data_IF_491831962338
#
_entry.id   IF_491831962338
#
_cell.length_a   1.000
_cell.length_b   1.000
_cell.length_c   1.000
_cell.angle_alpha   90.00
_cell.angle_beta   90.00
_cell.angle_gamma   90.00
#
_symmetry.space_group_name_H-M   'P 1'
#
loop_
_entity.id
_entity.type
_entity.pdbx_description
1 polymer ?
#
# COMPACT_ATOMS: atom_id res chain seq x y z
N UNK A 1 0.14 -26.27 12.40
CA UNK A 1 -0.69 -26.47 10.77
C UNK A 1 -0.01 -25.38 10.23
N UNK A 2 0.26 -24.67 10.21
CA UNK A 2 1.04 -23.19 9.16
C UNK A 2 2.19 -22.42 9.91
N UNK A 3 3.33 -22.78 10.40
CA UNK A 3 3.95 -22.30 11.41
C UNK A 3 5.26 -21.58 10.05
N UNK A 4 5.53 -20.24 9.98
CA UNK A 4 6.30 -19.73 8.86
C UNK A 4 5.70 -19.97 7.08
N UNK A 5 4.43 -19.84 7.46
CA UNK A 5 3.67 -19.90 5.59
C UNK A 5 2.75 -18.66 6.15
N UNK A 6 2.37 -18.70 5.07
CA UNK A 6 1.87 -17.41 5.12
C UNK A 6 -0.08 -17.40 5.67
N UNK A 7 -0.91 -18.69 5.30
CA UNK A 7 -1.81 -18.53 6.18
C UNK A 7 -2.45 -19.73 6.50
N UNK A 8 -2.91 -19.80 7.57
CA UNK A 8 -3.74 -21.14 7.93
C UNK A 8 -5.33 -21.28 7.10
N UNK A 9 -4.77 -22.35 7.06
CA UNK A 9 -6.49 -23.14 6.55
C UNK A 9 -7.15 -24.13 7.94
N UNK A 10 -7.70 -22.82 8.64
CA UNK A 10 -7.77 -23.51 9.91
C UNK A 10 -8.96 -24.93 10.03
N UNK A 11 -10.15 -24.79 9.08
CA UNK A 11 -11.08 -25.79 9.19
C UNK A 11 -10.51 -27.32 8.02
N UNK A 12 -9.34 -26.85 7.46
CA UNK A 12 -8.75 -28.34 6.98
C UNK A 12 -7.32 -28.69 7.93
N UNK A 13 -6.69 -27.57 8.80
CA UNK A 13 -5.92 -27.50 9.44
C UNK A 13 -4.71 -28.13 8.26
N UNK A 14 -4.47 -27.20 7.37
CA UNK A 14 -3.74 -26.84 6.88
C UNK A 14 -3.00 -25.33 5.98
N UNK A 15 -2.16 -25.01 5.44
CA UNK A 15 -1.80 -23.96 5.31
C UNK A 15 -1.97 -23.54 3.28
N UNK A 16 -1.47 -22.62 3.49
CA UNK A 16 -1.74 -21.72 1.83
C UNK A 16 -0.52 -20.88 1.78
N UNK A 17 0.07 -20.68 0.93
CA UNK A 17 1.12 -19.65 0.52
C UNK A 17 1.03 -19.10 -0.72
N UNK A 18 1.11 -17.44 -1.13
CA UNK A 18 0.82 -16.91 -1.85
C UNK A 18 1.94 -15.78 -1.63
N UNK A 19 2.97 -15.39 -1.11
CA UNK A 19 3.52 -14.35 -0.84
C UNK A 19 4.95 -15.15 -0.88
N UNK A 20 4.79 -16.75 -0.21
CA UNK A 20 5.83 -17.59 0.57
C UNK A 20 7.08 -16.79 1.66
N UNK A 21 6.14 -15.53 2.45
CA UNK A 21 7.49 -15.00 3.16
C UNK A 21 6.81 -14.92 4.72
N UNK A 22 5.99 -16.14 5.08
CA UNK A 22 5.60 -16.32 6.63
C UNK A 22 4.67 -15.56 6.59
N UNK A 23 3.58 -14.49 5.77
CA UNK A 23 2.72 -13.73 6.05
C UNK A 23 2.52 -13.66 7.60
N UNK A 24 1.35 -13.94 7.96
CA UNK A 24 0.82 -14.05 8.97
C UNK A 24 1.59 -14.06 10.27
N UNK A 25 2.96 -14.85 10.56
CA UNK A 25 3.82 -14.87 11.51
C UNK A 25 3.98 -13.24 11.61
N UNK A 26 4.93 -12.99 10.40
CA UNK A 26 5.17 -11.10 10.23
C UNK A 26 4.23 -10.20 10.68
N UNK A 27 2.78 -10.43 10.11
CA UNK A 27 2.04 -9.19 10.28
C UNK A 27 1.84 -9.58 11.94
N UNK A 28 2.08 -10.62 12.12
CA UNK A 28 1.02 -10.83 13.89
C UNK A 28 2.77 -10.08 15.10
N UNK A 29 3.90 -9.57 14.35
CA UNK A 29 4.86 -9.70 15.50
C UNK A 29 4.46 -8.28 16.23
N UNK A 30 3.76 -7.45 15.75
CA UNK A 30 3.52 -6.05 16.54
C UNK A 30 2.25 -6.43 16.96
N UNK A 31 1.52 -7.03 17.13
CA UNK A 31 0.27 -7.38 17.59
C UNK A 31 0.31 -8.08 19.12
N UNK A 32 1.87 -8.98 18.40
CA UNK A 32 2.06 -10.02 20.02
C UNK A 32 2.72 -9.10 20.66
N UNK A 33 3.86 -8.48 20.27
CA UNK A 33 4.17 -7.41 21.28
C UNK A 33 3.67 -6.32 22.24
N UNK A 34 2.32 -5.84 21.76
CA UNK A 34 1.54 -5.00 21.96
C UNK A 34 0.38 -5.57 23.08
N UNK A 35 0.47 -6.98 23.03
CA UNK A 35 -0.53 -7.69 23.62
C UNK A 35 0.42 -8.37 24.75
N UNK A 36 1.55 -8.10 25.07
CA UNK A 36 2.41 -9.11 26.06
C UNK A 36 2.86 -10.10 25.56
N UNK A 37 1.95 -10.77 24.85
CA UNK A 37 2.48 -12.31 24.15
C UNK A 37 4.38 -12.21 23.63
N UNK A 38 4.97 -12.04 24.81
CA UNK A 38 6.46 -11.96 24.32
C UNK A 38 7.46 -13.13 24.50
N UNK A 39 6.73 -14.55 24.91
CA UNK A 39 7.13 -15.69 24.22
C UNK A 39 6.93 -16.33 23.27
N UNK A 40 5.70 -15.81 22.70
CA UNK A 40 5.57 -15.90 21.20
C UNK A 40 6.18 -15.27 20.45
N UNK A 41 6.36 -13.83 20.77
CA UNK A 41 7.48 -12.95 20.24
C UNK A 41 8.58 -13.55 19.69
N UNK A 42 8.97 -14.15 21.08
CA UNK A 42 10.74 -14.45 20.49
C UNK A 42 10.71 -15.83 19.83
N UNK A 43 9.82 -16.70 20.12
CA UNK A 43 9.77 -18.07 18.66
C UNK A 43 9.57 -17.36 17.02
N UNK A 44 8.63 -16.23 17.25
CA UNK A 44 8.40 -15.97 16.12
C UNK A 44 10.01 -14.84 15.37
N UNK A 45 10.69 -14.16 16.33
CA UNK A 45 11.89 -13.23 15.98
C UNK A 45 12.71 -14.29 15.68
N UNK A 46 12.66 -15.66 16.57
CA UNK A 46 13.68 -16.81 15.93
C UNK A 46 13.67 -17.34 14.70
N UNK A 47 12.51 -17.53 14.10
CA UNK A 47 12.17 -17.57 12.73
C UNK A 47 12.39 -16.57 11.30
N UNK A 48 12.52 -14.98 11.99
CA UNK A 48 12.53 -14.06 11.03
C UNK A 48 14.35 -14.32 11.19
N UNK A 49 15.05 -14.58 12.47
CA UNK A 49 16.47 -14.45 12.23
C UNK A 49 17.08 -15.58 11.25
N UNK A 50 16.38 -16.50 11.70
CA UNK A 50 16.59 -18.06 10.58
C UNK A 50 16.43 -18.43 9.44
N UNK A 51 15.07 -18.27 9.19
CA UNK A 51 14.16 -18.83 7.87
C UNK A 51 13.76 -17.62 7.05
N UNK A 52 13.55 -16.56 7.26
CA UNK A 52 13.37 -15.71 6.68
C UNK A 52 14.04 -15.01 5.94
N UNK A 53 13.78 -15.60 4.25
CA UNK A 53 14.59 -14.98 3.31
C UNK A 53 13.75 -14.39 1.85
N UNK A 54 14.48 -13.40 1.36
CA UNK A 54 13.66 -12.71 0.32
C UNK A 54 14.98 -12.81 -0.67
N UNK A 55 15.59 -13.90 -0.81
CA UNK A 55 16.75 -14.28 -2.09
C UNK A 55 15.86 -15.51 -2.56
N UNK A 56 14.72 -15.87 -3.05
CA UNK A 56 13.73 -16.56 -3.97
C UNK A 56 12.99 -16.39 -5.09
N UNK A 57 12.85 -17.25 -5.85
CA UNK A 57 12.79 -17.19 -7.17
C UNK A 57 11.10 -16.74 -7.15
N UNK A 58 10.54 -15.90 -6.69
CA UNK A 58 9.12 -15.71 -6.46
C UNK A 58 8.84 -14.06 -6.59
N UNK A 59 7.21 -14.14 -7.38
CA UNK A 59 6.90 -12.43 -8.06
C UNK A 59 5.90 -12.53 -6.81
N UNK A 60 5.98 -11.27 -6.09
CA UNK A 60 5.13 -10.55 -5.07
C UNK A 60 4.02 -9.34 -5.83
N UNK A 61 3.21 -9.02 -5.03
CA UNK A 61 2.65 -7.61 -5.19
C UNK A 61 3.69 -6.50 -4.44
N UNK A 62 4.11 -5.90 -5.02
CA UNK A 62 4.63 -4.05 -4.21
C UNK A 62 3.88 -3.87 -3.23
N UNK A 63 2.54 -3.58 -3.15
CA UNK A 63 1.61 -3.29 -2.11
C UNK A 63 1.53 -4.06 -0.99
N UNK A 64 0.62 -4.93 -1.32
CA UNK A 64 0.97 -6.19 0.08
C UNK A 64 2.23 -6.44 0.60
N UNK A 65 3.60 -6.92 -0.33
CA UNK A 65 4.22 -6.85 0.16
C UNK A 65 5.05 -5.73 1.42
N UNK A 66 4.71 -4.74 0.94
CA UNK A 66 5.00 -3.24 1.60
C UNK A 66 4.25 -3.30 2.95
N UNK A 67 2.95 -3.17 2.51
CA UNK A 67 2.12 -2.63 3.74
C UNK A 67 2.36 -3.80 5.02
N UNK A 68 2.25 -5.38 4.42
CA UNK A 68 2.19 -5.97 5.85
C UNK A 68 3.96 -6.50 5.90
N UNK A 69 4.55 -6.67 5.07
CA UNK A 69 5.96 -7.72 5.44
C UNK A 69 6.81 -6.51 6.01
N UNK A 70 7.43 -5.32 5.06
CA UNK A 70 7.95 -4.01 5.14
C UNK A 70 7.50 -3.65 6.21
N UNK A 71 6.04 -3.17 6.74
CA UNK A 71 5.45 -2.39 7.56
C UNK A 71 5.45 -2.95 9.13
N UNK A 72 5.36 -4.67 8.84
CA UNK A 72 5.49 -5.34 10.20
C UNK A 72 6.49 -5.28 10.34
N UNK A 73 7.39 -5.72 9.79
CA UNK A 73 9.11 -5.76 10.24
C UNK A 73 9.74 -4.47 10.76
N UNK A 74 9.21 -3.50 10.34
CA UNK A 74 9.67 -1.75 10.76
C UNK A 74 8.94 -1.45 11.89
N UNK A 75 7.40 -1.85 12.09
CA UNK A 75 6.94 -1.89 13.71
C UNK A 75 7.51 -2.93 14.64
N UNK A 76 7.80 -3.91 14.17
CA UNK A 76 8.10 -4.59 15.13
C UNK A 76 9.80 -4.39 15.79
N UNK A 77 10.79 -3.47 14.83
CA UNK A 77 11.62 -3.45 15.04
C UNK A 77 11.67 -1.93 15.95
N UNK A 78 10.46 -0.83 16.07
CA UNK A 78 10.29 0.40 16.29
C UNK A 78 9.86 -0.07 18.04
N UNK A 79 9.12 -1.19 18.11
CA UNK A 79 8.10 -1.38 19.59
C UNK A 79 9.62 -2.34 20.32
N UNK A 80 10.36 -3.17 19.56
CA UNK A 80 10.97 -4.01 20.59
C UNK A 80 12.62 -3.68 20.69
N UNK A 81 12.82 -2.82 19.62
CA UNK A 81 14.17 -2.54 19.59
C UNK A 81 15.25 -3.37 19.30
N UNK A 82 14.83 -4.71 18.44
CA UNK A 82 15.38 -5.75 18.43
C UNK A 82 16.13 -5.23 16.47
N UNK A 83 17.47 -5.44 16.37
CA UNK A 83 17.93 -5.11 15.00
C UNK A 83 17.74 -6.14 14.12
N UNK A 84 17.16 -7.43 13.90
CA UNK A 84 16.95 -8.18 13.26
C UNK A 84 16.02 -7.74 11.95
N UNK A 85 15.32 -7.63 12.99
CA UNK A 85 13.69 -6.86 11.72
C UNK A 85 14.19 -5.26 10.99
N UNK A 86 14.95 -4.74 11.60
CA UNK A 86 15.65 -3.49 10.81
C UNK A 86 16.24 -4.03 9.86
N UNK A 87 17.63 -5.12 10.20
CA UNK A 87 18.21 -5.38 8.72
C UNK A 87 17.33 -6.65 7.84
N UNK A 88 16.45 -7.02 8.16
CA UNK A 88 15.88 -7.16 7.08
C UNK A 88 14.73 -6.52 6.68
N UNK A 89 13.64 -5.54 6.96
CA UNK A 89 13.17 -4.51 6.85
C UNK A 89 14.22 -4.01 5.30
N UNK A 90 15.31 -3.47 5.59
CA UNK A 90 16.61 -2.99 4.52
C UNK A 90 16.82 -3.96 3.50
N UNK A 91 16.95 -5.63 3.60
CA UNK A 91 16.84 -6.16 2.65
C UNK A 91 15.62 -6.30 1.90
N UNK A 92 14.59 -6.69 2.28
CA UNK A 92 13.47 -6.29 1.42
C UNK A 92 12.93 -5.16 0.63
N UNK A 93 13.44 -3.94 1.23
CA UNK A 93 12.99 -2.43 1.09
C UNK A 93 14.12 -2.34 -0.65
N UNK A 94 15.28 -2.68 -0.44
CA UNK A 94 16.37 -3.00 -1.33
C UNK A 94 16.03 -3.70 -2.83
N UNK A 95 15.31 -4.93 -2.71
CA UNK A 95 14.65 -5.54 -3.56
C UNK A 95 13.36 -4.67 -4.21
N UNK A 96 12.49 -4.56 -3.19
CA UNK A 96 11.22 -4.06 -3.86
C UNK A 96 11.63 -2.74 -4.41
N UNK A 97 12.59 -2.00 -4.64
CA UNK A 97 13.04 -0.70 -4.85
C UNK A 97 12.69 -0.96 -6.81
N UNK A 98 13.15 -1.59 -7.06
CA UNK A 98 12.61 -2.32 -8.16
C UNK A 98 11.47 -2.04 -8.93
N UNK A 99 10.31 -1.85 -7.57
CA UNK A 99 9.05 -1.27 -8.73
C UNK A 99 9.16 -0.01 -8.76
N UNK A 100 9.67 0.96 -8.72
CA UNK A 100 9.88 2.30 -8.73
C UNK A 100 10.47 2.79 -10.10
N UNK A 101 11.12 1.31 -10.85
CA UNK A 101 11.57 1.86 -11.87
C UNK A 101 10.84 1.85 -13.19
N UNK A 102 10.13 2.48 -13.27
CA UNK A 102 8.87 2.37 -14.45
C UNK A 102 8.93 4.02 -15.28
N UNK A 103 8.71 3.26 -16.43
CA UNK A 103 8.92 4.80 -17.14
C UNK A 103 8.75 6.12 -17.04
N UNK A 104 7.33 6.04 -15.76
CA UNK A 104 6.68 7.47 -14.95
C UNK A 104 6.95 7.60 -14.06
N UNK A 105 8.15 6.95 -13.23
CA UNK A 105 8.12 6.70 -11.74
C UNK A 105 7.00 6.29 -10.92
N UNK A 106 5.64 5.97 -11.43
CA UNK A 106 4.83 5.14 -10.87
C UNK A 106 5.52 3.68 -10.51
N UNK A 107 5.12 3.32 -9.15
CA UNK A 107 5.56 1.94 -8.85
C UNK A 107 5.09 0.86 -10.29
N UNK A 108 5.40 -0.14 -10.70
CA UNK A 108 4.93 -1.08 -10.84
C UNK A 108 4.09 -2.54 -9.72
N UNK A 109 3.37 -3.09 -10.56
CA UNK A 109 2.58 -3.72 -9.50
C UNK A 109 2.83 -4.49 -8.56
N UNK A 110 3.85 -5.60 -9.61
CA UNK A 110 4.80 -6.30 -8.99
C UNK A 110 5.99 -6.47 -9.07
N UNK A 111 6.73 -7.56 -8.08
CA UNK A 111 8.32 -7.48 -7.83
C UNK A 111 8.89 -8.71 -7.62
N UNK A 112 9.39 -9.21 -8.80
CA UNK A 112 10.53 -10.03 -8.75
C UNK A 112 11.30 -10.58 -8.07
N UNK A 113 11.45 -10.60 -6.42
CA UNK A 113 12.49 -11.02 -5.33
C UNK A 113 13.98 -11.33 -5.63
N UNK A 114 13.92 -12.26 -6.25
CA UNK A 114 15.47 -12.90 -6.70
C UNK A 114 16.05 -12.33 -7.70
N UNK A 115 15.43 -11.63 -8.21
CA UNK A 115 16.03 -11.04 -9.46
C UNK A 115 15.67 -9.59 -9.33
N UNK A 116 15.05 -8.43 -8.10
CA UNK A 116 15.00 -7.14 -7.75
C UNK A 116 14.37 -6.57 -9.42
N UNK A 117 13.21 -7.10 -9.78
CA UNK A 117 12.94 -7.00 -11.03
C UNK A 117 11.68 -5.97 -11.29
N UNK A 118 10.87 -4.96 -10.89
CA UNK A 118 9.74 -4.69 -10.70
C UNK A 118 8.88 -4.67 -12.92
N UNK A 119 7.92 -5.13 -12.50
CA UNK A 119 6.88 -5.74 -13.78
C UNK A 119 5.74 -5.72 -13.56
N UNK A 120 4.64 -5.35 -14.45
CA UNK A 120 3.51 -5.66 -14.24
C UNK A 120 2.85 -6.68 -15.64
N UNK A 121 1.99 -7.56 -15.05
CA UNK A 121 1.15 -8.69 -15.89
C UNK A 121 0.80 -7.82 -17.15
N UNK A 122 0.43 -8.94 -18.37
CA UNK A 122 0.39 -7.97 -19.59
C UNK A 122 -1.24 -7.46 -19.30
N UNK A 123 -1.39 -6.33 -19.73
CA UNK A 123 -2.81 -5.55 -19.76
C UNK A 123 -3.14 -5.33 -18.26
N UNK A 124 -1.92 -5.68 -17.33
CA UNK A 124 -2.42 -4.74 -16.36
C UNK A 124 -2.28 -3.54 -15.63
N UNK A 125 -2.99 -2.87 -15.52
CA UNK A 125 -2.72 -1.21 -14.70
C UNK A 125 -2.44 -1.33 -13.18
N UNK A 126 -1.13 -0.56 -12.73
CA UNK A 126 -1.35 -0.45 -11.39
C UNK A 126 -2.70 0.92 -10.68
N UNK A 127 -3.20 0.03 -9.63
CA UNK A 127 -4.20 0.15 -8.89
C UNK A 127 -3.96 1.84 -7.83
N UNK A 128 -4.73 2.99 -7.92
CA UNK A 128 -4.40 4.23 -7.19
C UNK A 128 -4.14 4.06 -5.87
N UNK A 129 -4.53 3.18 -4.90
CA UNK A 129 -4.30 2.48 -3.56
C UNK A 129 -2.71 2.16 -3.73
N UNK A 130 -2.49 1.03 -4.35
CA UNK A 130 -1.03 0.44 -4.44
C UNK A 130 0.04 1.36 -4.38
N UNK A 131 -0.43 2.31 -5.47
CA UNK A 131 1.02 2.94 -5.65
C UNK A 131 1.22 4.07 -4.95
N UNK A 132 -0.15 4.59 -3.63
CA UNK A 132 0.44 5.64 -3.04
C UNK A 132 0.08 4.73 -1.72
N UNK A 133 0.02 3.86 -1.28
CA UNK A 133 -0.03 3.37 0.17
C UNK A 133 1.37 2.85 0.55
N UNK A 134 2.79 3.12 0.02
CA UNK A 134 3.75 2.33 0.58
C UNK A 134 4.50 3.54 0.97
N UNK A 135 4.16 4.82 1.02
CA UNK A 135 4.97 6.36 1.14
C UNK A 135 5.62 6.25 2.71
N UNK A 136 4.74 5.65 3.89
CA UNK A 136 4.97 5.41 5.30
C UNK A 136 6.22 4.75 5.61
N UNK A 137 5.91 3.79 5.03
CA UNK A 137 7.10 2.78 4.78
C UNK A 137 8.39 2.70 4.27
N UNK A 138 8.72 3.32 3.15
CA UNK A 138 9.63 3.40 2.61
C UNK A 138 10.49 4.93 3.08
N UNK A 139 9.71 5.95 3.76
CA UNK A 139 10.26 6.94 4.32
C UNK A 139 10.59 6.40 5.45
N UNK A 140 9.88 5.75 6.38
CA UNK A 140 10.19 5.13 7.82
C UNK A 140 11.67 4.68 7.70
N UNK A 141 11.52 4.11 6.59
CA UNK A 141 12.94 2.43 6.57
C UNK A 141 14.31 3.64 5.76
N UNK A 142 13.59 4.94 5.18
CA UNK A 142 14.65 5.88 4.58
C UNK A 142 15.35 6.50 6.17
N UNK A 143 14.57 6.75 6.81
CA UNK A 143 15.00 7.17 8.58
C UNK A 143 15.94 6.76 9.08
N UNK A 144 15.42 5.18 9.04
CA UNK A 144 16.19 4.39 10.45
C UNK A 144 17.50 3.88 9.69
N UNK A 145 17.81 3.34 8.51
CA UNK A 145 18.53 3.50 7.39
C UNK A 145 19.74 4.32 7.25
N UNK A 146 19.57 5.53 7.55
CA UNK A 146 19.61 6.61 6.95
C UNK A 146 19.95 6.85 4.71
N UNK A 147 19.47 5.74 4.66
CA UNK A 147 19.54 5.45 2.88
C UNK A 147 18.39 6.39 2.19
N UNK A 148 18.55 7.49 2.18
CA UNK A 148 17.44 8.69 1.53
C UNK A 148 16.93 7.90 0.07
N UNK A 149 17.35 7.14 -0.75
CA UNK A 149 16.43 6.67 -2.10
C UNK A 149 15.63 5.89 -2.02
N UNK A 150 15.31 5.58 -0.84
CA UNK A 150 14.06 4.87 -0.14
C UNK A 150 12.68 6.12 -0.12
N UNK A 151 13.16 6.89 0.74
CA UNK A 151 11.94 7.79 0.91
C UNK A 151 11.91 8.70 -0.33
N UNK A 152 12.73 8.80 -1.10
CA UNK A 152 12.85 9.67 -2.53
C UNK A 152 11.81 9.32 -3.69
N UNK A 153 12.29 7.94 -3.69
CA UNK A 153 11.56 7.20 -4.65
C UNK A 153 9.74 7.08 -4.31
N UNK A 154 9.50 7.21 -2.89
CA UNK A 154 8.09 7.13 -2.71
C UNK A 154 7.97 8.50 -3.21
N UNK A 155 8.65 9.44 -2.36
CA UNK A 155 8.06 10.80 -3.20
C UNK A 155 7.70 11.05 -4.78
N UNK A 156 9.03 10.44 -5.36
CA UNK A 156 8.97 11.14 -6.77
C UNK A 156 7.42 10.11 -7.01
N UNK A 157 7.46 9.18 -6.86
CA UNK A 157 6.05 8.73 -7.61
C UNK A 157 4.43 9.03 -6.66
N UNK A 158 4.71 9.98 -5.79
CA UNK A 158 3.55 10.32 -5.24
C UNK A 158 3.60 12.12 -6.50
N UNK A 159 4.74 12.67 -6.74
CA UNK A 159 5.04 13.68 -7.60
C UNK A 159 4.45 13.10 -8.81
N UNK A 160 5.07 12.02 -9.32
CA UNK A 160 4.29 11.31 -10.58
C UNK A 160 2.56 11.20 -10.97
N UNK A 161 1.71 10.98 -9.21
CA UNK A 161 0.77 10.79 -9.55
C UNK A 161 -0.01 12.10 -9.36
N UNK A 162 0.52 12.94 -8.53
CA UNK A 162 0.20 14.42 -8.94
C UNK A 162 0.10 14.97 -10.20
N UNK A 163 1.21 14.52 -10.98
CA UNK A 163 1.13 15.20 -12.32
C UNK A 163 -0.01 14.65 -13.39
N UNK A 164 -0.43 13.56 -13.11
CA UNK A 164 -1.40 12.77 -13.19
C UNK A 164 -2.88 13.38 -13.32
N UNK A 165 -3.04 13.90 -11.82
CA UNK A 165 -4.26 14.09 -10.91
C UNK A 165 -4.27 15.42 -11.54
N UNK A 166 -3.05 16.27 -11.78
CA UNK A 166 -3.23 17.90 -12.41
C UNK A 166 -3.66 17.75 -13.83
N UNK A 167 -3.90 16.89 -14.96
CA UNK A 167 -4.19 16.64 -16.07
C UNK A 167 -5.51 16.53 -16.15
N UNK A 168 -6.61 15.77 -14.85
CA UNK A 168 -8.20 15.73 -14.85
C UNK A 168 -9.14 17.03 -14.90
N UNK A 169 -9.59 17.14 -15.47
CA UNK A 169 -10.55 18.78 -15.58
C UNK A 169 -10.90 19.04 -14.19
N UNK A 170 -11.45 20.30 -13.99
CA UNK A 170 -12.13 20.84 -12.51
C UNK A 170 -13.39 20.18 -12.88
N UNK A 171 -13.52 19.26 -11.84
CA UNK A 171 -15.02 19.00 -11.43
C UNK A 171 -15.33 17.67 -10.65
N UNK A 172 -15.99 16.79 -11.28
CA UNK A 172 -16.01 15.76 -10.16
C UNK A 172 -14.74 14.53 -10.44
N UNK A 173 -13.82 14.89 -11.38
CA UNK A 173 -12.70 14.92 -11.74
C UNK A 173 -11.78 14.88 -11.02
N UNK A 174 -11.63 15.72 -10.17
CA UNK A 174 -10.85 15.66 -8.67
C UNK A 174 -10.65 14.58 -8.19
N UNK A 175 -11.84 13.43 -8.12
CA UNK A 175 -11.84 12.04 -7.49
C UNK A 175 -11.12 11.07 -8.50
N UNK A 176 -9.51 10.88 -7.78
CA UNK A 176 -8.66 10.27 -9.18
C UNK A 176 -9.59 8.50 -9.34
N UNK A 177 -9.29 8.40 -11.01
CA UNK A 177 -9.83 6.72 -10.86
C UNK A 177 -9.08 5.74 -10.38
N UNK A 178 -9.87 4.54 -10.22
CA UNK A 178 -9.20 3.48 -9.22
C UNK A 178 -7.68 3.07 -10.00
N UNK A 179 -7.25 2.96 -11.10
CA UNK A 179 -6.19 3.18 -11.97
C UNK A 179 -5.48 3.83 -12.63
N UNK A 180 -4.34 3.45 -13.17
CA UNK A 180 -3.48 4.20 -13.63
C UNK A 180 -2.41 3.64 -14.26
N UNK A 181 -1.76 3.72 -15.36
CA UNK A 181 -0.73 3.48 -15.94
C UNK A 181 0.80 3.18 -15.40
N UNK A 182 1.57 2.59 -15.01
CA UNK A 182 2.95 3.01 -14.79
C UNK A 182 3.56 3.76 -15.83
N UNK A 183 3.41 2.74 -17.09
CA UNK A 183 3.83 3.07 -18.12
C UNK A 183 4.18 4.78 -18.71
N UNK A 184 2.96 5.11 -18.50
CA UNK A 184 2.47 6.85 -19.44
C UNK A 184 2.26 7.52 -18.64
N UNK A 185 2.37 7.19 -17.19
CA UNK A 185 1.75 8.38 -15.83
C UNK A 185 0.69 8.31 -15.80
N UNK A 186 -0.34 7.90 -16.59
CA UNK A 186 -1.71 8.59 -17.42
C UNK A 186 -2.46 7.51 -16.54
N UNK A 187 -3.99 8.45 -15.94
CA UNK A 187 -5.28 7.62 -15.68
C UNK A 187 -5.75 7.23 -17.55
N UNK A 188 -6.58 6.02 -17.04
CA UNK A 188 -7.01 5.48 -18.42
C UNK A 188 -8.33 6.87 -18.83
N UNK A 189 -8.20 6.95 -20.34
CA UNK A 189 -9.17 7.99 -20.28
C UNK A 189 -10.99 7.70 -19.69
N UNK A 190 -11.30 8.91 -19.00
CA UNK A 190 -12.25 8.76 -18.68
C UNK A 190 -13.57 8.72 -20.03
N UNK A 191 -14.58 7.58 -20.02
CA UNK A 191 -15.62 7.49 -20.80
C UNK A 191 -14.85 7.84 -22.68
N UNK A 192 -14.84 6.29 -23.14
CA UNK A 192 -15.19 6.46 -24.20
C UNK A 192 -14.80 5.07 -25.05
N UNK A 193 -15.37 3.91 -25.36
CA UNK A 193 -14.91 3.23 -26.58
C UNK A 193 -14.41 1.97 -26.19
N UNK A 194 -14.99 1.35 -25.47
CA UNK A 194 -14.47 -0.64 -25.30
C UNK A 194 -14.18 -1.54 -24.87
N UNK A 195 -15.01 -1.51 -23.68
CA UNK A 195 -14.77 -2.60 -22.64
C UNK A 195 -15.35 -2.28 -21.42
N UNK A 196 -16.28 -2.72 -20.80
CA UNK A 196 -17.11 -2.00 -19.32
C UNK A 196 -16.62 -3.12 -18.19
N UNK A 197 -14.73 -2.43 -18.07
CA UNK A 197 -14.19 -2.73 -17.07
C UNK A 197 -14.22 -2.13 -16.15
N UNK A 198 -14.69 -0.97 -16.07
CA UNK A 198 -14.79 0.20 -14.85
C UNK A 198 -13.58 0.75 -14.36
N UNK A 199 -12.78 0.77 -15.35
CA UNK A 199 -11.48 1.54 -14.94
C UNK A 199 -11.53 3.08 -14.66
N UNK A 200 -12.34 3.71 -15.12
CA UNK A 200 -13.02 5.52 -14.79
C UNK A 200 -13.65 5.72 -13.78
N UNK A 201 -13.90 4.15 -13.02
CA UNK A 201 -14.69 4.09 -11.39
C UNK A 201 -14.11 4.86 -10.41
N UNK A 202 -14.90 6.23 -10.00
CA UNK A 202 -14.44 6.60 -8.92
C UNK A 202 -15.59 6.10 -7.46
N UNK A 203 -14.57 6.01 -6.56
CA UNK A 203 -14.71 5.33 -5.32
C UNK A 203 -13.65 5.68 -3.98
N UNK A 204 -13.87 4.83 -2.90
CA UNK A 204 -13.84 5.13 -1.73
C UNK A 204 -13.13 3.44 -1.34
N UNK A 205 -13.49 2.31 -2.05
CA UNK A 205 -13.65 1.15 -1.54
C UNK A 205 -12.31 0.81 -2.21
N UNK A 206 -12.11 -0.25 -2.05
CA UNK A 206 -11.39 -1.27 -2.97
C UNK A 206 -10.49 -0.86 -4.29
N UNK A 207 -8.75 -0.01 -4.35
CA UNK A 207 -8.44 0.09 -5.39
C UNK A 207 -8.23 1.58 -5.23
N UNK A 208 -8.79 2.32 -3.99
CA UNK A 208 -8.61 3.74 -4.12
C UNK A 208 -8.59 4.20 -2.40
N UNK A 209 -9.05 3.53 -1.45
CA UNK A 209 -9.07 3.59 -0.05
C UNK A 209 -8.17 4.36 0.40
N UNK A 210 -6.62 3.75 0.42
CA UNK A 210 -5.83 3.90 1.51
C UNK A 210 -5.11 5.30 0.13
N UNK A 211 -5.27 5.70 -0.86
CA UNK A 211 -4.97 6.95 -1.28
C UNK A 211 -4.84 7.82 -0.10
N UNK A 212 -6.17 8.39 0.00
CA UNK A 212 -7.02 9.03 0.73
C UNK A 212 -6.14 9.14 2.45
N UNK A 213 -6.41 7.91 2.54
CA UNK A 213 -5.82 7.23 3.97
C UNK A 213 -4.05 8.24 4.02
N UNK A 214 -3.58 7.93 2.58
CA UNK A 214 -1.63 7.59 3.08
C UNK A 214 -1.69 9.49 2.49
N UNK A 215 -2.70 10.53 1.81
CA UNK A 215 -2.09 11.92 1.81
C UNK A 215 -2.19 11.97 3.17
N UNK A 216 -2.71 12.12 4.18
CA UNK A 216 -3.23 12.82 5.63
C UNK A 216 -2.35 11.91 6.76
N UNK A 217 -1.95 10.47 6.45
CA UNK A 217 -1.13 10.08 7.05
C UNK A 217 0.71 10.44 7.13
N UNK A 218 0.69 10.46 5.81
CA UNK A 218 2.05 11.52 5.36
C UNK A 218 2.82 12.60 5.89
N UNK A 219 1.30 13.43 6.16
CA UNK A 219 1.67 14.82 6.04
C UNK A 219 1.90 14.50 8.02
N UNK A 220 1.21 13.84 8.79
CA UNK A 220 1.08 13.60 10.06
C UNK A 220 2.56 13.16 10.70
N UNK A 221 2.96 11.98 9.47
CA UNK A 221 4.23 11.28 9.93
C UNK A 221 5.56 11.87 10.12
N UNK A 222 5.26 13.02 8.95
CA UNK A 222 6.78 13.93 9.55
C UNK A 222 6.64 15.23 10.01
N UNK A 223 5.64 14.72 11.34
CA UNK A 223 5.27 15.97 11.86
C UNK A 223 4.66 16.85 11.73
N UNK A 224 4.04 17.13 10.79
CA UNK A 224 3.33 18.11 9.81
C UNK A 224 4.03 19.04 9.64
N UNK A 225 5.24 18.78 9.02
CA UNK A 225 5.94 19.58 8.22
C UNK A 225 5.61 20.55 7.04
N UNK A 226 5.59 21.55 6.68
CA UNK A 226 5.16 23.04 6.00
C UNK A 226 5.81 22.44 4.45
N UNK A 227 6.75 21.54 4.53
CA UNK A 227 7.06 20.48 2.98
C UNK A 227 6.10 19.78 2.39
N UNK A 228 5.24 18.85 3.49
CA UNK A 228 4.23 18.18 3.23
C UNK A 228 3.05 18.64 3.19
N UNK A 229 2.78 20.00 3.24
CA UNK A 229 1.49 20.21 3.45
C UNK A 229 0.74 20.41 2.22
N UNK A 230 0.87 20.10 1.08
CA UNK A 230 0.50 19.59 -0.12
C UNK A 230 -0.49 18.22 0.19
N UNK A 231 0.10 17.71 0.75
CA UNK A 231 -0.61 16.28 1.06
C UNK A 231 -1.92 16.06 1.79
N UNK A 232 -1.65 17.60 2.61
CA UNK A 232 -3.03 17.26 3.68
C UNK A 232 -4.17 18.65 2.85
N UNK A 233 -3.57 19.19 2.21
CA UNK A 233 -4.66 20.22 1.40
C UNK A 233 -4.87 19.49 0.37
N UNK A 234 -4.51 18.33 -0.64
CA UNK A 234 -5.00 17.25 -1.09
C UNK A 234 -6.06 16.17 -0.89
N UNK A 235 -5.53 16.27 0.55
CA UNK A 235 -6.67 15.31 1.22
C UNK A 235 -7.68 15.90 2.05
N UNK A 236 -8.02 17.12 2.35
CA UNK A 236 -9.38 18.34 2.79
C UNK A 236 -10.15 18.23 1.03
N UNK A 237 -8.87 18.74 -0.05
CA UNK A 237 -9.82 19.03 -1.45
C UNK A 237 -10.72 17.71 -1.75
N UNK A 238 -9.80 16.58 -1.27
CA UNK A 238 -10.78 15.44 -1.92
C UNK A 238 -11.70 14.77 -1.08
N UNK A 239 -11.89 14.90 -0.02
CA UNK A 239 -12.82 14.49 0.82
C UNK A 239 -14.30 15.52 0.49
N UNK A 240 -13.86 16.40 0.20
CA UNK A 240 -14.90 17.61 0.15
C UNK A 240 -15.56 17.39 -1.15
N UNK A 241 -14.75 16.82 -2.13
CA UNK A 241 -15.75 16.41 -3.53
C UNK A 241 -16.16 14.85 -3.52
N UNK A 242 -15.76 13.77 -2.02
CA UNK A 242 -16.13 12.62 -2.02
C UNK A 242 -17.85 13.12 -1.23
N UNK A 243 -17.99 14.34 -0.03
CA UNK A 243 -18.76 14.63 0.44
C UNK A 243 -20.12 14.98 -0.66
N UNK A 244 -19.25 15.96 -1.37
CA UNK A 244 -20.42 16.68 -2.31
C UNK A 244 -20.83 15.16 -3.34
N UNK A 245 -19.94 14.07 -3.96
CA UNK A 245 -20.82 13.55 -5.01
C UNK A 245 -20.80 11.82 -5.01
N UNK A 246 -19.91 11.59 -3.71
CA UNK A 246 -20.24 10.01 -3.31
C UNK A 246 -21.18 9.58 -2.03
N UNK A 247 -21.18 10.52 -1.09
CA UNK A 247 -22.54 10.38 -0.05
C UNK A 247 -23.60 10.60 -0.62
N UNK A 248 -24.35 9.12 0.23
CA UNK A 248 -25.77 8.98 -0.61
C UNK A 248 -26.63 8.90 1.09
N UNK A 249 -27.35 9.46 1.53
CA UNK A 249 -28.71 9.35 2.30
C UNK A 249 -29.61 8.19 1.78
N UNK A 250 -30.42 7.64 2.83
CA UNK A 250 -31.06 6.33 2.91
C UNK A 250 -31.52 6.15 3.97
N UNK A 251 -32.21 5.41 4.31
CA UNK A 251 -33.23 4.98 5.43
C UNK A 251 -33.05 3.11 5.42
N UNK A 252 -32.55 3.09 7.07
CA UNK A 252 -32.39 1.18 6.93
C UNK A 252 -33.85 0.67 7.03
N UNK A 253 -33.94 -0.26 6.22
CA UNK A 253 -35.43 -1.22 5.91
C UNK A 253 -36.00 -1.53 7.28
N UNK A 254 -35.25 -2.27 8.23
CA UNK A 254 -35.72 -2.78 9.15
C UNK A 254 -35.87 -1.93 10.52
N UNK A 255 -35.06 -0.66 10.53
CA UNK A 255 -35.36 0.27 11.87
C UNK A 255 -35.89 1.68 11.38
N UNK A 256 -35.56 2.00 9.85
CA UNK A 256 -36.46 3.22 9.49
C UNK A 256 -35.55 4.64 10.23
N UNK A 257 -34.12 4.21 10.58
CA UNK A 257 -33.19 5.09 10.55
C UNK A 257 -32.33 5.49 9.56
N UNK A 258 -32.31 6.81 9.50
CA UNK A 258 -31.50 7.53 8.41
C UNK A 258 -29.67 7.27 8.80
N UNK A 259 -29.82 6.58 7.27
CA UNK A 259 -28.39 6.29 7.39
C UNK A 259 -27.33 7.08 6.21
N UNK A 260 -26.49 7.61 6.50
CA UNK A 260 -25.07 7.96 5.05
C UNK A 260 -24.24 7.17 5.09
N UNK A 261 -23.88 6.47 3.23
CA UNK A 261 -23.09 5.79 3.35
C UNK A 261 -22.42 6.08 1.65
N UNK A 262 -21.26 5.96 1.49
CA UNK A 262 -20.44 6.49 0.26
C UNK A 262 -20.86 4.95 -0.69
N UNK A 263 -21.29 6.34 -1.81
CA UNK A 263 -21.10 5.25 -3.37
C UNK A 263 -19.97 5.23 -3.79
N UNK A 264 -20.31 4.75 -5.26
CA UNK A 264 -19.25 5.14 -6.50
C UNK A 264 -20.06 5.45 -7.62
N UNK A 265 -19.11 6.37 -8.42
CA UNK A 265 -19.55 6.54 -9.81
C UNK A 265 -18.43 6.40 -10.75
N UNK A 266 -19.86 5.46 -11.61
CA UNK A 266 -19.01 5.06 -12.73
C UNK A 266 -18.97 5.36 -14.60
#
# INVERSE_FOLDING_TARGET
YAWGQDELKPISKSSQNWLGLGLTLVDSLDTMWLMGLHDEFAEAQEWVENELSFDKDVEVNFFETTIRVLGGLLSAHALSGAPVFLARAEDLGRRLMAAFASPSGLPWSDVHLGEARGFAPAGVLSSLSEVSSVQLEFRYLARLTGNATFGAAADAAMGALERARSKLEEGIDAIPPMYLDPKSGEFPAAHGGGGGNGHGVLTLGARADSYYEYLLKQWLASGRDPGDAGLRDQYVAAVAQVARHLVVEGRDAATGRRVAFLGELA
#
